data_IF_324651489070
#
_entry.id   IF_324651489070
#
_cell.length_a   1.000
_cell.length_b   1.000
_cell.length_c   1.000
_cell.angle_alpha   90.00
_cell.angle_beta   90.00
_cell.angle_gamma   90.00
#
_symmetry.space_group_name_H-M   'P 1'
#
loop_
_entity.id
_entity.type
_entity.pdbx_description
1 polymer ?
#
# COMPACT_ATOMS: atom_id res chain seq x y z
N UNK A 1 -36.81 -2.17 7.78
CA UNK A 1 -35.57 -3.09 7.34
C UNK A 1 -35.14 -2.74 6.73
N UNK A 2 -33.34 -2.05 7.45
CA UNK A 2 -32.54 -1.00 6.52
C UNK A 2 -32.02 -2.06 6.10
N UNK A 3 -31.78 -1.61 4.43
CA UNK A 3 -31.00 -2.42 4.01
C UNK A 3 -29.01 -2.05 4.14
N UNK A 4 -28.25 -2.68 4.61
CA UNK A 4 -26.99 -2.38 4.07
C UNK A 4 -26.46 -2.04 3.23
N UNK A 5 -25.97 -1.51 2.46
CA UNK A 5 -25.25 -1.34 1.12
C UNK A 5 -24.28 -2.36 1.28
N UNK A 6 -23.81 -3.44 0.26
CA UNK A 6 -22.68 -4.58 0.76
C UNK A 6 -21.67 -3.72 0.58
N UNK A 7 -21.46 -2.52 -0.30
CA UNK A 7 -19.53 -1.77 -0.13
C UNK A 7 -19.75 -1.14 0.82
N UNK A 8 -20.91 -1.09 1.69
CA UNK A 8 -19.90 -0.53 3.35
C UNK A 8 -18.51 -1.30 4.10
N UNK A 9 -18.82 -2.45 3.69
CA UNK A 9 -17.64 -3.31 4.10
C UNK A 9 -16.44 -3.30 3.49
N UNK A 10 -16.49 -3.04 2.23
CA UNK A 10 -15.54 -2.78 1.05
C UNK A 10 -15.03 -1.08 1.33
N UNK A 11 -15.28 -0.58 1.76
CA UNK A 11 -15.05 1.14 1.96
C UNK A 11 -14.08 1.25 3.15
N UNK A 12 -14.54 0.18 4.12
CA UNK A 12 -13.76 -0.15 5.91
C UNK A 12 -12.51 -0.99 5.97
N UNK A 13 -12.47 -1.55 4.71
CA UNK A 13 -11.28 -2.36 4.65
C UNK A 13 -10.11 -1.95 4.17
N UNK A 14 -9.19 -1.51 3.68
CA UNK A 14 -8.00 -1.21 3.44
C UNK A 14 -7.06 -1.74 2.37
N UNK A 15 -7.15 -2.19 1.49
CA UNK A 15 -6.61 -3.34 0.43
C UNK A 15 -5.37 -3.57 0.76
N UNK A 16 -5.41 -4.64 0.93
CA UNK A 16 -3.59 -5.03 1.71
C UNK A 16 -3.07 -5.43 0.55
N UNK A 17 -1.43 -5.19 0.88
CA UNK A 17 -0.72 -5.38 -0.56
C UNK A 17 0.13 -6.36 0.29
N UNK A 18 0.90 -6.48 1.26
CA UNK A 18 1.49 -7.41 2.14
C UNK A 18 0.50 -8.25 3.22
N UNK A 19 0.25 -9.19 3.59
CA UNK A 19 -0.61 -10.02 3.77
C UNK A 19 0.62 -10.51 5.19
N UNK A 20 1.27 -11.41 4.75
CA UNK A 20 2.71 -11.60 5.98
C UNK A 20 2.48 -10.71 7.08
N UNK A 21 2.76 -8.99 6.50
CA UNK A 21 2.88 -8.03 7.72
C UNK A 21 2.07 -6.88 7.81
N UNK A 22 0.97 -7.21 6.87
CA UNK A 22 -0.04 -6.55 7.28
C UNK A 22 -0.37 -5.06 6.78
N UNK A 23 0.06 -4.63 5.50
CA UNK A 23 0.60 -3.87 5.13
C UNK A 23 -0.51 -3.01 3.91
N UNK A 24 -1.12 -2.30 4.14
CA UNK A 24 -2.29 -1.55 3.52
C UNK A 24 -1.53 -0.44 1.77
N UNK A 25 -1.98 -1.03 1.16
CA UNK A 25 -2.07 0.31 0.06
C UNK A 25 -2.13 1.84 0.36
N UNK A 26 -2.49 1.70 2.06
CA UNK A 26 -2.94 3.57 1.74
C UNK A 26 -1.73 3.59 2.70
N UNK A 27 -1.23 3.13 3.55
CA UNK A 27 0.26 2.91 4.17
C UNK A 27 1.38 3.31 3.06
N UNK A 28 1.58 1.94 2.45
CA UNK A 28 2.65 2.20 1.22
C UNK A 28 2.44 3.48 1.13
N UNK A 29 1.64 4.75 0.16
CA UNK A 29 1.68 5.73 -0.11
C UNK A 29 1.65 6.72 0.91
N UNK A 30 1.26 6.75 2.54
CA UNK A 30 1.83 7.44 2.93
C UNK A 30 2.95 7.30 3.46
N UNK A 31 4.01 5.92 3.52
CA UNK A 31 5.05 6.41 3.26
C UNK A 31 6.19 6.78 2.02
N UNK A 32 5.54 7.01 1.21
CA UNK A 32 6.17 7.54 -0.05
C UNK A 32 6.08 9.01 0.29
N UNK A 33 5.03 9.37 0.53
CA UNK A 33 4.58 11.13 0.68
C UNK A 33 5.55 11.71 1.89
N UNK A 34 5.55 10.54 2.74
CA UNK A 34 7.03 11.32 3.68
C UNK A 34 8.00 10.87 3.86
N UNK A 35 8.35 10.12 2.29
CA UNK A 35 9.49 10.95 1.10
C UNK A 35 10.32 9.67 1.36
N UNK A 36 9.68 8.27 1.55
CA UNK A 36 10.37 7.00 0.76
C UNK A 36 10.09 6.54 -0.58
N UNK A 37 11.22 7.11 -0.94
CA UNK A 37 11.23 7.25 -2.37
C UNK A 37 12.14 6.11 -3.50
N UNK A 38 12.53 5.03 -2.89
CA UNK A 38 13.16 3.72 -2.85
C UNK A 38 12.43 2.42 -2.40
N UNK A 39 12.64 1.19 -2.59
CA UNK A 39 11.95 0.17 -2.49
C UNK A 39 12.58 -0.20 -1.24
N UNK A 40 13.86 -0.21 -0.77
CA UNK A 40 14.25 -0.53 0.40
C UNK A 40 13.88 0.44 1.60
N UNK A 41 13.80 1.27 1.06
CA UNK A 41 13.23 2.25 2.29
C UNK A 41 11.65 2.15 2.46
N UNK A 42 10.58 1.57 1.43
CA UNK A 42 9.54 0.80 2.09
C UNK A 42 9.63 -0.07 2.83
N UNK A 43 10.42 -0.75 2.49
CA UNK A 43 10.61 -2.53 3.16
C UNK A 43 11.03 -2.47 4.59
N UNK A 44 12.20 -0.91 4.84
CA UNK A 44 12.84 -0.53 5.93
C UNK A 44 11.44 -0.16 7.13
N UNK A 45 10.84 0.46 6.50
CA UNK A 45 9.45 1.45 7.09
C UNK A 45 8.22 0.28 7.27
N UNK A 46 7.76 -0.12 6.52
CA UNK A 46 6.64 -1.18 6.23
C UNK A 46 6.77 -2.72 6.52
N UNK A 47 8.19 -3.14 6.77
CA UNK A 47 8.61 -4.52 6.74
C UNK A 47 8.44 -4.97 5.85
N UNK A 48 7.41 -4.55 4.14
CA UNK A 48 6.71 -5.55 3.41
C UNK A 48 7.92 -6.19 2.61
N UNK A 49 7.39 -7.23 2.02
CA UNK A 49 8.48 -8.34 1.24
C UNK A 49 9.21 -8.97 2.14
N UNK A 50 9.64 -9.00 4.12
CA UNK A 50 10.75 -9.57 4.07
C UNK A 50 10.62 -10.78 4.63
N UNK A 51 9.09 -12.05 4.37
CA UNK A 51 8.67 -12.90 4.28
C UNK A 51 8.26 -13.69 3.44
N UNK A 52 7.26 -13.76 2.34
CA UNK A 52 7.19 -14.80 1.06
C UNK A 52 7.45 -13.79 -0.10
N UNK A 53 7.91 -12.33 -0.19
CA UNK A 53 8.15 -11.93 -1.41
C UNK A 53 6.98 -11.90 -2.28
N UNK A 54 5.74 -12.21 -2.26
CA UNK A 54 4.37 -12.34 -3.07
C UNK A 54 4.22 -11.06 -3.49
N UNK A 55 4.24 -9.99 -3.03
CA UNK A 55 4.05 -8.56 -2.89
C UNK A 55 4.89 -7.78 -3.29
N UNK A 56 5.95 -7.97 -3.50
CA UNK A 56 6.91 -7.35 -4.46
C UNK A 56 6.59 -6.52 -5.35
N UNK A 57 6.52 -7.38 -6.41
CA UNK A 57 6.26 -6.51 -7.68
C UNK A 57 5.10 -5.58 -7.64
N UNK A 58 3.88 -5.82 -6.86
CA UNK A 58 2.83 -4.92 -6.89
C UNK A 58 3.51 -3.57 -5.62
N UNK A 59 3.94 -3.48 -4.64
CA UNK A 59 4.89 -2.48 -3.60
C UNK A 59 5.81 -1.77 -5.04
N UNK A 60 6.46 -2.29 -5.67
CA UNK A 60 7.03 -1.78 -6.96
C UNK A 60 6.28 -0.77 -7.48
N UNK A 61 5.29 -1.10 -8.41
CA UNK A 61 4.55 -0.81 -9.14
C UNK A 61 4.07 0.32 -8.07
N UNK A 62 3.14 -0.09 -6.79
CA UNK A 62 2.21 1.63 -6.08
C UNK A 62 3.65 2.73 -6.10
N UNK A 63 4.85 2.03 -5.40
CA UNK A 63 6.10 3.09 -5.19
C UNK A 63 6.43 3.84 -6.47
N UNK A 64 6.04 3.36 -7.67
CA UNK A 64 6.56 3.93 -8.65
C UNK A 64 5.42 5.02 -10.05
N UNK A 65 4.17 4.67 -9.71
CA UNK A 65 2.85 5.27 -9.75
C UNK A 65 2.36 6.77 -8.84
N UNK A 66 2.60 6.56 -7.72
CA UNK A 66 2.58 7.27 -6.28
C UNK A 66 3.96 8.52 -6.94
N UNK A 67 5.23 8.44 -6.66
CA UNK A 67 6.13 9.40 -7.26
C UNK A 67 5.94 9.92 -8.62
N UNK A 68 5.40 9.12 -9.78
CA UNK A 68 5.06 9.67 -11.15
C UNK A 68 3.49 10.54 -10.74
N UNK A 69 2.97 10.59 -10.11
CA UNK A 69 1.44 11.00 -9.63
C UNK A 69 2.35 12.44 -8.76
N UNK A 70 3.25 12.71 -7.51
CA UNK A 70 3.76 13.43 -6.66
C UNK A 70 4.57 14.86 -7.86
N UNK A 71 4.54 14.17 -9.28
CA UNK A 71 5.86 14.96 -10.14
C UNK A 71 4.98 15.35 -11.17
N UNK A 72 3.31 15.31 -10.72
CA UNK A 72 2.55 15.57 -12.14
C UNK A 72 1.73 16.77 -11.15
N UNK A 73 1.75 17.31 -9.80
CA UNK A 73 1.07 18.03 -8.65
C UNK A 73 2.54 19.16 -8.54
#
# INVERSE_FOLDING_TARGET
MNEIDPKVFQWMRPPMVCLCRHVSAERLRSEIRHGATTFEQLQERTSCSTVCGTCEGRVREILRTEIEAMRRS
#
